data_IF_693800054735
#
_entry.id   IF_693800054735
#
_cell.length_a   1.000
_cell.length_b   1.000
_cell.length_c   1.000
_cell.angle_alpha   90.00
_cell.angle_beta   90.00
_cell.angle_gamma   90.00
#
_symmetry.space_group_name_H-M   'P 1'
#
loop_
_entity.id
_entity.type
_entity.pdbx_description
1 polymer ?
#
# COMPACT_ATOMS: atom_id res chain seq x y z
N UNK A 1 1.06 12.49 5.92
CA UNK A 1 2.55 11.79 6.16
C UNK A 1 2.77 12.32 8.01
N UNK A 2 2.69 11.63 8.94
CA UNK A 2 2.71 12.45 10.33
C UNK A 2 5.03 12.17 10.70
N UNK A 3 5.32 13.06 11.29
CA UNK A 3 6.62 12.83 11.55
C UNK A 3 6.34 12.90 13.13
N UNK A 4 6.93 12.22 14.14
CA UNK A 4 7.00 11.97 15.90
C UNK A 4 8.07 13.26 15.95
N UNK A 5 8.57 13.87 14.89
CA UNK A 5 10.15 14.98 15.49
C UNK A 5 10.09 16.41 14.68
N UNK A 6 10.19 17.32 15.18
CA UNK A 6 10.59 18.48 14.56
C UNK A 6 11.94 18.10 13.65
N UNK A 7 11.78 18.68 12.09
CA UNK A 7 12.63 18.55 11.31
C UNK A 7 12.68 19.90 10.53
N UNK A 8 13.93 20.91 10.14
CA UNK A 8 14.39 21.53 9.45
C UNK A 8 14.29 21.47 8.28
N UNK A 9 15.38 20.41 8.04
CA UNK A 9 15.70 20.27 6.50
C UNK A 9 15.30 18.59 6.46
N UNK A 10 14.14 18.50 6.32
CA UNK A 10 13.52 16.86 5.66
C UNK A 10 13.82 16.09 4.98
N UNK A 11 13.99 16.44 3.81
CA UNK A 11 14.19 16.38 2.39
C UNK A 11 13.76 14.73 2.09
N UNK A 12 12.54 15.02 1.65
CA UNK A 12 11.67 14.20 1.62
C UNK A 12 10.90 14.53 0.31
N UNK A 13 10.42 13.34 -0.55
CA UNK A 13 9.44 13.67 -1.70
C UNK A 13 8.27 12.46 -1.16
N UNK A 14 7.12 12.07 -2.41
CA UNK A 14 6.32 11.13 -2.07
C UNK A 14 6.01 11.07 -3.60
N UNK A 15 6.49 9.70 -3.78
CA UNK A 15 5.91 9.37 -5.48
C UNK A 15 4.79 8.62 -5.23
N UNK A 16 3.64 8.56 -5.81
CA UNK A 16 2.46 7.65 -6.05
C UNK A 16 2.48 6.96 -7.24
N UNK A 17 2.19 5.64 -6.79
CA UNK A 17 1.71 4.74 -7.79
C UNK A 17 0.89 3.84 -7.91
N UNK A 18 0.16 4.02 -8.84
CA UNK A 18 -1.14 3.33 -9.34
C UNK A 18 -0.73 1.88 -9.56
N UNK A 19 -0.75 0.64 -8.58
CA UNK A 19 -1.34 -0.73 -9.24
C UNK A 19 -2.42 -1.12 -9.46
N UNK A 20 -2.72 -1.93 -10.15
CA UNK A 20 -3.42 -3.29 -10.71
C UNK A 20 -3.59 -4.49 -9.89
N UNK A 21 -4.78 -5.17 -9.44
CA UNK A 21 -4.37 -6.61 -8.80
C UNK A 21 -5.50 -7.77 -10.15
N UNK A 22 -5.16 -8.64 -10.00
CA UNK A 22 -5.92 -9.71 -10.43
C UNK A 22 -6.07 -8.95 -12.43
N UNK A 23 -5.30 -8.92 -12.52
CA UNK A 23 -4.99 -8.59 -14.32
C UNK A 23 -4.30 -9.76 -14.90
N UNK A 24 -5.16 -10.19 -16.15
CA UNK A 24 -4.92 -11.55 -16.79
C UNK A 24 -5.38 -10.91 -18.01
N UNK A 25 -4.67 -12.18 -19.29
CA UNK A 25 -5.26 -12.15 -20.57
C UNK A 25 -5.02 -13.55 -21.09
N UNK A 26 -5.32 -13.45 -23.05
CA UNK A 26 -4.77 -14.76 -23.27
C UNK A 26 -3.62 -14.88 -24.49
N UNK A 27 -3.13 -13.53 -24.54
CA UNK A 27 -2.16 -13.02 -25.63
C UNK A 27 -1.00 -13.46 -25.39
N UNK A 28 -0.04 -13.64 -26.18
CA UNK A 28 1.43 -13.24 -26.07
C UNK A 28 1.95 -12.83 -25.42
N UNK A 29 1.27 -11.63 -25.03
CA UNK A 29 1.98 -10.53 -23.83
C UNK A 29 1.47 -10.62 -22.66
N UNK A 30 0.94 -11.85 -22.08
CA UNK A 30 0.59 -12.17 -20.84
C UNK A 30 1.19 -13.83 -20.39
N UNK A 31 2.15 -13.95 -21.37
CA UNK A 31 2.87 -14.84 -21.00
C UNK A 31 4.01 -14.78 -20.20
N UNK A 32 4.63 -15.63 -18.72
CA UNK A 32 5.78 -15.34 -18.03
C UNK A 32 6.78 -15.93 -18.23
N UNK A 33 7.85 -15.67 -18.68
CA UNK A 33 8.82 -16.46 -18.71
C UNK A 33 8.97 -17.48 -17.28
N UNK A 34 9.81 -18.65 -17.10
CA UNK A 34 9.45 -19.51 -15.98
C UNK A 34 10.99 -20.08 -15.78
N UNK A 35 11.51 -19.48 -15.23
CA UNK A 35 12.77 -20.46 -14.61
C UNK A 35 12.94 -21.01 -13.63
N UNK A 36 11.85 -21.88 -13.01
CA UNK A 36 11.61 -22.36 -12.29
C UNK A 36 11.19 -24.25 -12.70
N UNK A 37 11.46 -24.42 -14.08
CA UNK A 37 11.04 -25.58 -14.59
C UNK A 37 11.31 -27.12 -14.64
N UNK A 38 12.11 -26.46 -13.92
CA UNK A 38 13.27 -28.22 -13.09
C UNK A 38 13.28 -27.79 -12.07
N UNK A 39 12.54 -26.73 -11.36
CA UNK A 39 12.50 -27.22 -9.55
C UNK A 39 11.03 -28.12 -9.59
N UNK A 40 11.06 -28.46 -8.21
CA UNK A 40 10.30 -29.22 -7.77
C UNK A 40 9.80 -28.48 -6.12
N UNK A 41 8.65 -29.16 -5.51
CA UNK A 41 7.63 -28.76 -4.78
C UNK A 41 8.79 -28.68 -3.29
N UNK A 42 9.76 -29.49 -3.11
CA UNK A 42 10.89 -30.00 -2.18
C UNK A 42 11.62 -29.03 -2.12
N UNK A 43 11.98 -28.13 -3.39
CA UNK A 43 13.01 -26.89 -3.32
C UNK A 43 11.71 -25.13 -2.81
N UNK A 44 10.78 -25.88 -3.15
CA UNK A 44 10.09 -24.10 -3.25
C UNK A 44 8.58 -24.91 -3.23
N UNK A 45 8.52 -25.47 -1.65
CA UNK A 45 7.08 -25.87 -1.30
C UNK A 45 5.82 -25.12 -1.21
N UNK A 46 5.80 -23.88 -1.01
CA UNK A 46 4.73 -23.08 -1.19
C UNK A 46 3.80 -23.04 -2.20
N UNK A 47 2.35 -23.34 -2.16
CA UNK A 47 1.47 -23.18 -3.29
C UNK A 47 1.19 -22.42 -4.52
N UNK A 48 1.74 -21.10 -4.07
CA UNK A 48 2.18 -20.21 -5.37
C UNK A 48 2.75 -20.38 -6.08
N UNK A 49 4.21 -21.16 -6.05
CA UNK A 49 4.94 -21.90 -6.51
C UNK A 49 4.12 -23.04 -7.89
N UNK A 50 3.52 -23.98 -7.32
CA UNK A 50 2.80 -24.90 -7.94
C UNK A 50 2.60 -24.68 -9.62
N UNK A 51 2.34 -23.78 -10.21
CA UNK A 51 2.08 -23.34 -11.65
C UNK A 51 3.11 -23.39 -12.33
N UNK A 52 4.73 -23.02 -11.28
CA UNK A 52 5.87 -22.95 -12.38
C UNK A 52 6.64 -23.84 -12.14
N UNK A 53 6.08 -24.92 -11.38
CA UNK A 53 7.36 -26.53 -10.53
C UNK A 53 6.96 -27.28 -11.89
N UNK A 54 7.93 -28.16 -13.11
CA UNK A 54 7.85 -28.90 -13.55
C UNK A 54 7.23 -28.80 -15.09
N UNK A 55 6.83 -27.43 -15.07
CA UNK A 55 5.82 -26.93 -16.33
C UNK A 55 6.84 -26.37 -17.53
N UNK A 56 6.59 -25.79 -18.35
CA UNK A 56 7.29 -24.94 -19.57
C UNK A 56 7.81 -23.98 -19.50
N UNK A 57 8.90 -23.71 -19.83
CA UNK A 57 9.92 -22.12 -19.89
C UNK A 57 8.63 -21.02 -19.80
N UNK A 58 7.79 -20.98 -20.11
CA UNK A 58 6.84 -20.50 -20.24
C UNK A 58 5.26 -20.55 -19.82
N UNK A 59 4.72 -19.57 -18.80
CA UNK A 59 3.58 -19.99 -18.37
C UNK A 59 2.55 -18.83 -18.65
N UNK A 60 0.91 -19.52 -19.09
CA UNK A 60 0.48 -18.67 -19.30
C UNK A 60 -1.02 -18.83 -18.39
N UNK A 61 -1.79 -17.65 -18.72
CA UNK A 61 -3.13 -17.80 -17.71
C UNK A 61 -2.97 -17.44 -16.38
N UNK A 62 -2.08 -16.91 -16.21
CA UNK A 62 -1.69 -16.14 -14.17
C UNK A 62 -2.53 -15.01 -14.32
N UNK A 63 -3.29 -14.53 -13.13
CA UNK A 63 -3.44 -13.39 -12.48
C UNK A 63 -2.17 -12.92 -12.24
N UNK A 64 -1.87 -11.31 -12.40
CA UNK A 64 -1.05 -10.54 -11.73
C UNK A 64 -1.48 -9.39 -10.90
N UNK A 65 -0.61 -9.37 -9.85
CA UNK A 65 -1.18 -8.51 -9.08
C UNK A 65 0.01 -7.57 -8.28
N UNK A 66 -0.81 -6.00 -8.10
CA UNK A 66 0.46 -5.31 -8.17
C UNK A 66 1.01 -4.78 -8.58
N UNK A 67 0.39 -4.59 -10.18
CA UNK A 67 1.23 -4.40 -11.82
C UNK A 67 1.08 -2.84 -11.37
N UNK A 68 2.18 -2.49 -11.43
CA UNK A 68 2.25 -0.89 -12.03
C UNK A 68 1.40 -0.63 -13.09
N UNK A 69 0.99 0.61 -12.73
CA UNK A 69 0.09 0.52 -14.40
C UNK A 69 0.24 2.53 -14.34
N UNK A 70 0.58 2.95 -13.42
CA UNK A 70 1.53 4.63 -13.41
C UNK A 70 1.79 5.27 -12.15
N UNK A 71 3.16 6.16 -12.71
CA UNK A 71 3.62 6.74 -11.54
C UNK A 71 3.42 8.25 -11.66
N UNK A 72 3.41 8.86 -10.33
CA UNK A 72 3.92 9.94 -10.81
C UNK A 72 5.56 10.78 -10.82
N UNK A 73 6.34 9.85 -11.03
CA UNK A 73 7.58 9.86 -11.21
C UNK A 73 7.51 10.17 -12.77
N UNK A 74 6.75 8.90 -13.18
CA UNK A 74 6.75 9.15 -14.83
C UNK A 74 6.21 10.25 -15.70
N UNK A 75 5.28 10.84 -14.74
CA UNK A 75 4.16 11.70 -15.22
C UNK A 75 4.76 12.94 -14.98
N UNK A 76 6.17 13.05 -14.50
CA UNK A 76 6.50 14.44 -13.44
C UNK A 76 6.07 15.02 -12.75
N UNK A 77 5.37 14.64 -11.82
CA UNK A 77 3.92 15.30 -10.91
C UNK A 77 4.54 14.57 -9.54
N UNK A 78 5.63 13.83 -9.09
CA UNK A 78 6.37 14.42 -8.06
C UNK A 78 5.62 15.34 -6.69
N UNK A 79 4.98 14.74 -5.61
CA UNK A 79 4.64 15.99 -4.41
C UNK A 79 6.11 15.63 -3.44
N UNK A 80 6.27 17.36 -3.90
CA UNK A 80 7.78 17.55 -2.62
C UNK A 80 6.95 17.62 -1.25
N UNK A 81 8.03 16.98 -0.58
CA UNK A 81 6.72 17.71 0.79
C UNK A 81 7.76 18.89 1.31
N UNK A 82 6.92 20.03 2.70
CA UNK A 82 7.99 21.15 3.28
C UNK A 82 9.13 20.44 3.48
N UNK A 83 10.13 21.45 3.61
CA UNK A 83 11.16 20.86 4.05
C UNK A 83 11.29 21.38 5.59
N UNK A 84 10.62 21.71 6.37
CA UNK A 84 10.09 22.12 7.76
C UNK A 84 8.76 21.17 7.65
N UNK A 85 8.69 19.90 8.52
CA UNK A 85 8.08 19.50 9.55
C UNK A 85 8.06 19.90 10.75
N UNK A 86 6.75 19.91 10.93
CA UNK A 86 6.21 20.22 12.33
C UNK A 86 6.07 18.47 13.26
N UNK A 87 6.77 18.55 14.78
CA UNK A 87 6.13 17.01 14.99
C UNK A 87 4.84 16.85 15.42
N UNK A 88 3.92 15.83 14.86
CA UNK A 88 3.14 15.29 15.09
C UNK A 88 1.53 16.11 14.29
N UNK A 89 2.12 17.04 13.52
CA UNK A 89 1.74 17.57 12.55
C UNK A 89 1.39 16.84 11.13
N UNK A 90 0.00 16.08 10.81
CA UNK A 90 0.34 15.70 9.28
C UNK A 90 0.49 16.83 8.43
N UNK A 91 1.39 16.59 7.21
CA UNK A 91 1.42 16.87 6.09
C UNK A 91 0.50 16.01 5.18
N UNK A 92 -0.18 16.71 4.22
CA UNK A 92 -0.82 16.44 3.05
C UNK A 92 0.18 16.42 1.72
N UNK A 93 0.17 15.58 0.71
CA UNK A 93 0.39 15.27 -0.56
C UNK A 93 -0.80 14.70 -1.09
N UNK A 94 -0.80 15.01 -2.57
CA UNK A 94 -2.00 14.70 -3.24
C UNK A 94 -1.63 14.40 -4.74
N UNK A 95 -1.91 13.43 -5.57
CA UNK A 95 -1.99 13.36 -6.99
C UNK A 95 -3.36 12.85 -7.63
N UNK A 96 -2.90 13.02 -8.81
CA UNK A 96 -4.60 12.68 -9.74
C UNK A 96 -3.78 11.89 -11.00
N UNK A 97 -4.34 10.32 -10.87
CA UNK A 97 -4.32 9.43 -12.14
C UNK A 97 -5.42 9.93 -13.24
N UNK A 98 -5.01 10.15 -13.98
CA UNK A 98 -5.74 10.15 -15.26
C UNK A 98 -6.24 8.84 -15.72
N UNK A 99 -7.26 7.76 -15.58
CA UNK A 99 -7.22 6.34 -16.20
C UNK A 99 -7.44 6.26 -17.74
N UNK A 100 -7.90 6.96 -18.33
CA UNK A 100 -7.80 6.72 -19.45
C UNK A 100 -6.93 7.24 -20.38
N UNK A 101 -5.78 8.40 -19.81
CA UNK A 101 -4.58 8.35 -20.22
C UNK A 101 -3.97 7.04 -20.25
N UNK A 102 -4.07 5.65 -19.02
CA UNK A 102 -3.13 4.98 -19.50
C UNK A 102 -3.60 3.49 -20.16
N UNK A 103 -2.39 3.47 -20.91
CA UNK A 103 -2.99 2.63 -22.07
C UNK A 103 -1.62 0.98 -22.06
N UNK A 104 -2.34 0.43 -23.04
CA UNK A 104 -1.23 -0.78 -23.30
C UNK A 104 -0.24 -0.43 -23.52
N UNK A 105 0.78 -1.38 -23.34
CA UNK A 105 2.42 -1.24 -23.86
C UNK A 105 2.12 -0.96 -25.60
N UNK A 106 1.40 -1.12 -26.74
CA UNK A 106 1.14 -0.84 -27.75
C UNK A 106 0.69 0.94 -27.86
N UNK A 107 0.51 1.36 -26.79
CA UNK A 107 -0.18 2.79 -27.11
C UNK A 107 -1.30 3.09 -27.77
N UNK A 108 -1.93 1.79 -27.75
CA UNK A 108 -2.88 2.67 -28.96
C UNK A 108 -4.12 2.17 -28.29
N UNK A 109 -4.37 1.13 -27.13
CA UNK A 109 -5.83 1.42 -26.13
C UNK A 109 -5.96 1.37 -25.32
N UNK A 110 -6.28 2.08 -24.21
CA UNK A 110 -6.51 2.40 -22.73
C UNK A 110 -7.15 0.87 -22.58
N UNK A 111 -5.76 0.48 -21.27
CA UNK A 111 -6.39 -0.22 -20.19
C UNK A 111 -7.67 -0.04 -19.42
N UNK A 112 -8.75 -1.10 -19.23
CA UNK A 112 -10.30 -1.31 -18.89
C UNK A 112 -9.84 -1.72 -17.60
N UNK A 113 -10.34 -0.21 -16.60
CA UNK A 113 -9.83 -1.27 -15.21
C UNK A 113 -11.05 -1.68 -14.52
N UNK A 114 -10.85 -2.93 -13.77
CA UNK A 114 -12.57 -2.43 -12.73
C UNK A 114 -11.91 -1.88 -11.78
N UNK A 115 -12.25 -0.80 -11.36
CA UNK A 115 -11.40 0.26 -9.90
C UNK A 115 -11.47 -0.59 -8.49
N UNK A 116 -12.18 -1.25 -7.72
CA UNK A 116 -12.16 -1.81 -6.78
C UNK A 116 -11.21 -3.22 -7.24
N UNK A 117 -9.99 -3.26 -8.16
CA UNK A 117 -9.13 -4.06 -7.95
C UNK A 117 -7.36 -2.81 -8.62
N UNK A 118 -7.84 -1.84 -7.93
CA UNK A 118 -6.78 -0.69 -7.85
C UNK A 118 -6.32 -0.28 -6.83
N UNK A 119 -5.47 -0.01 -6.14
CA UNK A 119 -4.22 0.39 -4.80
C UNK A 119 -3.41 1.35 -5.12
N UNK A 120 -3.16 2.83 -4.20
CA UNK A 120 -2.57 3.69 -4.45
C UNK A 120 -1.65 3.01 -3.60
N UNK A 121 -0.39 2.77 -4.07
CA UNK A 121 0.67 3.23 -3.09
C UNK A 121 1.48 4.71 -2.62
N UNK A 122 1.69 5.07 -1.78
CA UNK A 122 2.31 6.34 -1.52
C UNK A 122 3.62 5.48 -1.23
N UNK A 123 5.14 6.20 -1.93
CA UNK A 123 6.06 5.89 -1.37
C UNK A 123 7.02 7.39 -0.33
N UNK A 124 7.03 6.94 0.48
CA UNK A 124 7.99 8.41 0.99
C UNK A 124 9.73 8.14 0.66
N UNK A 125 10.33 8.98 -0.05
CA UNK A 125 11.61 9.21 -0.60
C UNK A 125 12.04 10.25 -0.17
N UNK A 126 13.38 9.48 0.57
CA UNK A 126 14.57 10.67 0.86
C UNK A 126 15.40 10.91 -0.37
N UNK A 127 15.29 12.09 -0.58
CA UNK A 127 16.06 12.96 -2.39
C UNK A 127 17.37 12.88 -1.60
N UNK A 128 18.12 12.61 -0.84
CA UNK A 128 19.54 12.50 -0.75
C UNK A 128 19.84 11.13 -1.15
N UNK A 129 18.84 10.18 -1.05
CA UNK A 129 19.61 9.02 -1.07
C UNK A 129 18.94 8.61 -2.57
N UNK A 130 17.67 8.94 -2.47
CA UNK A 130 17.15 8.11 -3.48
C UNK A 130 16.58 7.11 -2.68
N UNK A 131 16.30 6.53 -1.81
CA UNK A 131 15.53 5.68 -0.96
C UNK A 131 14.67 5.73 -0.38
N UNK A 132 13.70 4.50 -0.69
CA UNK A 132 12.33 4.91 -0.12
C UNK A 132 12.45 4.23 1.34
N UNK A 133 11.97 5.12 2.17
CA UNK A 133 12.11 4.97 3.69
C UNK A 133 10.55 4.76 4.55
N UNK A 134 9.87 4.74 3.61
CA UNK A 134 8.24 4.14 4.36
C UNK A 134 7.31 3.82 3.23
N UNK A 135 5.89 2.77 3.40
CA UNK A 135 5.57 3.10 2.10
C UNK A 135 4.45 2.58 2.77
N UNK A 136 2.79 3.21 2.06
CA UNK A 136 1.53 2.51 2.22
C UNK A 136 0.61 2.66 1.49
N UNK A 137 -0.05 1.68 0.88
CA UNK A 137 -1.09 1.23 0.06
C UNK A 137 -2.68 1.37 0.66
N UNK A 138 -3.37 2.42 -0.22
CA UNK A 138 -4.58 1.65 0.12
C UNK A 138 -5.64 1.93 -1.30
N UNK A 139 -6.30 1.31 -1.16
CA UNK A 139 -7.67 1.01 -2.32
C UNK A 139 -8.21 2.44 -2.56
N UNK A 140 -8.50 1.86 -4.11
CA UNK A 140 -8.90 3.28 -5.31
C UNK A 140 -10.45 3.38 -4.28
N UNK A 141 -11.61 2.43 -4.42
CA UNK A 141 -12.64 2.23 -4.28
C UNK A 141 -12.58 2.22 -2.77
N UNK A 142 -13.12 3.17 -2.00
CA UNK A 142 -13.11 3.24 -0.40
C UNK A 142 -14.06 2.61 0.39
N UNK A 143 -15.11 1.47 -0.86
CA UNK A 143 -15.73 0.57 -0.36
C UNK A 143 -15.01 -0.52 0.39
N UNK A 144 -13.48 -0.89 0.22
CA UNK A 144 -13.17 -1.69 0.05
C UNK A 144 -11.58 -1.21 0.86
N UNK A 145 -11.68 -0.56 1.51
CA UNK A 145 -10.69 0.09 2.48
C UNK A 145 -9.76 -1.35 3.43
N UNK A 146 -8.69 -1.20 2.76
CA UNK A 146 -7.70 -2.26 3.20
C UNK A 146 -6.55 -1.89 3.23
N UNK A 147 -6.89 -0.50 4.09
CA UNK A 147 -5.17 0.11 4.77
C UNK A 147 -4.71 -0.75 6.05
N UNK A 148 -3.24 -1.45 6.15
CA UNK A 148 -3.14 -1.54 7.44
C UNK A 148 -2.42 -0.39 8.36
N UNK A 149 -3.30 0.72 7.94
CA UNK A 149 -3.06 1.85 8.69
C UNK A 149 -4.29 2.69 9.31
N UNK A 150 -4.83 2.50 10.01
CA UNK A 150 -6.25 3.10 10.11
C UNK A 150 -6.14 4.62 10.13
N UNK A 151 -7.01 5.10 9.19
CA UNK A 151 -7.48 6.63 9.34
C UNK A 151 -7.83 6.91 10.51
N UNK A 152 -6.80 7.69 11.09
CA UNK A 152 -7.70 8.74 12.37
C UNK A 152 -9.02 9.62 11.97
N UNK A 153 -10.34 9.06 12.14
CA UNK A 153 -10.98 10.19 11.48
C UNK A 153 -11.29 11.11 12.29
N UNK A 154 -10.67 12.78 12.27
CA UNK A 154 -11.19 13.45 13.37
C UNK A 154 -12.44 13.84 12.87
N UNK A 155 -13.07 13.26 12.66
CA UNK A 155 -14.80 13.75 13.01
C UNK A 155 -14.92 14.11 14.11
N UNK A 156 -15.30 15.07 14.76
CA UNK A 156 -15.89 15.58 15.77
C UNK A 156 -16.93 14.62 16.33
N UNK A 157 -17.17 13.61 16.85
CA UNK A 157 -18.07 12.66 17.62
C UNK A 157 -17.40 12.87 19.08
N UNK A 158 -18.28 12.83 20.27
CA UNK A 158 -17.94 13.65 21.33
C UNK A 158 -17.96 11.48 22.06
N UNK A 159 -16.80 11.79 22.89
CA UNK A 159 -16.14 10.24 22.75
C UNK A 159 -17.52 9.46 23.79
N UNK A 160 -17.59 8.34 22.70
CA UNK A 160 -17.85 7.15 22.91
C UNK A 160 -17.22 6.57 24.26
N UNK A 161 -18.32 6.02 25.26
CA UNK A 161 -17.70 5.53 26.68
C UNK A 161 -16.54 4.13 26.08
N UNK A 162 -15.57 4.18 26.80
CA UNK A 162 -14.58 2.98 25.99
C UNK A 162 -15.43 1.66 26.38
N UNK A 163 -16.00 0.74 25.88
CA UNK A 163 -16.09 -0.63 26.36
C UNK A 163 -15.21 -1.58 25.90
N UNK A 164 -13.83 -1.75 24.93
CA UNK A 164 -12.89 -2.39 25.02
C UNK A 164 -11.64 -1.73 25.12
N UNK A 165 -10.87 -2.62 26.17
CA UNK A 165 -9.16 -2.47 26.97
C UNK A 165 -8.44 -3.00 25.67
N UNK A 166 -6.87 -2.87 25.94
CA UNK A 166 -5.93 -3.56 25.25
C UNK A 166 -4.97 -3.05 26.18
N UNK A 167 -4.23 -4.04 26.22
CA UNK A 167 -2.31 -4.22 26.48
C UNK A 167 -1.37 -3.12 25.37
N UNK A 168 -0.41 -2.41 25.90
CA UNK A 168 0.86 -2.28 25.21
C UNK A 168 1.14 -2.91 24.35
N UNK A 169 1.11 -3.92 24.08
CA UNK A 169 1.07 -5.10 22.91
C UNK A 169 -0.19 -5.26 21.18
N UNK A 170 -0.72 -4.33 22.04
CA UNK A 170 -2.06 -4.43 21.26
C UNK A 170 -3.45 -5.53 21.37
N UNK A 171 -2.99 -6.55 22.59
CA UNK A 171 -4.09 -7.69 22.56
C UNK A 171 -4.91 -7.00 23.50
N UNK A 172 -6.51 -7.36 23.26
CA UNK A 172 -7.65 -7.53 23.94
C UNK A 172 -7.32 -7.93 25.09
N UNK A 173 -7.58 -6.94 26.93
CA UNK A 173 -7.36 -7.32 27.76
C UNK A 173 -9.11 -7.50 28.58
N UNK A 174 -9.14 -7.97 29.03
CA UNK A 174 -10.52 -8.08 29.58
C UNK A 174 -11.02 -7.02 30.73
N UNK A 175 -12.08 -6.42 31.29
CA UNK A 175 -12.67 -4.81 31.55
C UNK A 175 -11.35 -4.77 33.17
N UNK A 176 -10.79 -6.25 33.81
CA UNK A 176 -10.48 -6.33 35.16
C UNK A 176 -9.27 -5.86 35.16
N UNK A 177 -8.45 -6.19 34.00
CA UNK A 177 -7.11 -6.11 33.96
C UNK A 177 -6.47 -5.10 34.42
N UNK A 178 -5.31 -5.03 35.53
CA UNK A 178 -4.38 -3.87 35.81
C UNK A 178 -3.50 -3.37 35.09
N UNK A 179 -2.71 -2.23 34.86
CA UNK A 179 -1.69 -1.87 34.03
C UNK A 179 -2.11 -0.18 33.21
N UNK A 180 -1.02 -0.25 32.54
CA UNK A 180 -1.71 0.69 31.32
C UNK A 180 -2.05 -0.15 30.47
N UNK A 181 -3.55 0.47 30.05
CA UNK A 181 -4.57 0.24 28.54
C UNK A 181 -4.65 1.27 27.99
N UNK A 182 -5.05 1.25 26.42
CA UNK A 182 -5.56 1.62 25.40
C UNK A 182 -6.83 1.40 25.39
N UNK A 183 -7.54 1.98 25.13
CA UNK A 183 -9.01 1.96 25.08
C UNK A 183 -9.53 2.04 23.39
N UNK A 184 -10.43 1.21 23.11
CA UNK A 184 -10.84 1.30 21.78
C UNK A 184 -10.93 2.98 21.15
N UNK A 185 -11.12 3.71 21.88
CA UNK A 185 -11.08 5.31 21.59
C UNK A 185 -9.68 5.76 21.62
N UNK A 186 -8.77 5.05 21.81
CA UNK A 186 -7.28 5.82 21.55
C UNK A 186 -6.50 6.15 23.00
N UNK A 187 -7.22 6.46 23.60
CA UNK A 187 -7.18 6.97 25.33
C UNK A 187 -6.17 6.12 26.00
N UNK A 188 -4.89 6.27 26.70
CA UNK A 188 -4.54 5.89 27.66
C UNK A 188 -5.37 5.72 29.01
N UNK A 189 -5.33 4.77 30.19
CA UNK A 189 -6.01 4.31 30.95
C UNK A 189 -5.23 3.75 31.85
N UNK A 190 -4.62 4.47 33.37
CA UNK A 190 -4.60 3.64 34.05
C UNK A 190 -5.17 2.83 35.00
N UNK A 191 -5.06 1.61 35.62
CA UNK A 191 -6.31 0.64 36.60
C UNK A 191 -5.25 0.26 37.25
#
# INVERSE_FOLDING_TARGET
>A
ITSTRAMSNAGYKVEFVLVGNGLSGTGNGWVQENYYNDATADIFPEPEFAPFLGTADKVAGLDYDDVVLATTRTLGTDVALPNALEAYKPCQAAATFELGAIVTPDKLNPVKFNKTKLDVVALLINVATNKVVNAGIAAVDATDYRTAVGQLTTTGAQPKQPTIYYDLSGRRAGAAAKGVLITNTGRKVVR
#
